data_IF_840276961289
#
_entry.id   IF_840276961289
#
_cell.length_a   1.000
_cell.length_b   1.000
_cell.length_c   1.000
_cell.angle_alpha   90.00
_cell.angle_beta   90.00
_cell.angle_gamma   90.00
#
_symmetry.space_group_name_H-M   'P 1'
#
loop_
_entity.id
_entity.type
_entity.pdbx_description
1 polymer ?
#
# COMPACT_ATOMS: atom_id res chain seq x y z
N UNK A 1 1.95 -0.83 11.11
CA UNK A 1 2.27 0.12 10.04
C UNK A 1 2.82 1.48 10.03
N UNK A 2 2.98 2.02 9.26
CA UNK A 2 3.72 3.50 9.38
C UNK A 2 2.88 4.52 8.29
N UNK A 3 2.51 5.54 8.56
CA UNK A 3 2.22 6.95 7.79
C UNK A 3 3.43 7.45 7.58
N UNK A 4 3.63 7.70 6.42
CA UNK A 4 5.07 8.03 5.35
C UNK A 4 5.09 9.66 6.31
N UNK A 5 6.19 10.46 6.13
CA UNK A 5 6.57 11.65 6.61
C UNK A 5 5.10 12.66 6.02
N UNK A 6 4.74 12.72 4.93
CA UNK A 6 4.03 13.76 4.37
C UNK A 6 3.02 13.65 4.85
N UNK A 7 2.40 12.20 4.96
CA UNK A 7 0.87 12.07 5.18
C UNK A 7 0.89 12.40 6.99
N UNK A 8 1.77 11.85 7.41
CA UNK A 8 1.46 12.29 9.15
C UNK A 8 1.77 13.60 9.25
N UNK A 9 1.95 15.28 8.07
CA UNK A 9 2.23 16.46 8.29
C UNK A 9 0.81 16.38 8.23
N UNK A 10 0.41 15.89 7.17
CA UNK A 10 -1.39 16.26 6.49
C UNK A 10 -2.21 15.36 7.64
N UNK A 11 -1.87 14.45 8.36
CA UNK A 11 -3.08 14.66 9.89
C UNK A 11 -2.83 14.88 10.35
N UNK A 12 -1.77 15.44 10.83
CA UNK A 12 -1.51 17.12 12.13
C UNK A 12 -1.71 18.56 11.63
N UNK A 13 -1.86 19.02 10.36
CA UNK A 13 -2.63 20.18 10.00
C UNK A 13 -3.99 19.61 9.65
N UNK A 14 -4.52 18.68 9.58
CA UNK A 14 -6.00 18.42 9.18
C UNK A 14 -6.50 18.78 10.69
N UNK A 15 -5.83 18.19 12.04
CA UNK A 15 -6.82 17.71 12.76
C UNK A 15 -6.67 18.95 13.83
N UNK A 16 -5.39 19.73 13.35
CA UNK A 16 -4.87 20.93 14.78
C UNK A 16 -4.80 22.06 13.92
N UNK A 17 -4.89 22.11 12.49
CA UNK A 17 -5.15 23.37 12.28
C UNK A 17 -6.20 23.89 11.40
N UNK A 18 -6.41 25.12 10.58
CA UNK A 18 -7.58 25.38 10.39
C UNK A 18 -7.14 25.44 8.44
N UNK A 19 -5.62 25.12 8.08
CA UNK A 19 -5.04 24.58 6.63
C UNK A 19 -5.82 23.85 5.91
N UNK A 20 -6.23 24.29 4.51
CA UNK A 20 -6.56 23.04 3.57
C UNK A 20 -5.80 22.03 3.52
N UNK A 21 -5.89 20.76 3.49
CA UNK A 21 -5.56 19.40 3.29
C UNK A 21 -6.38 18.45 2.13
N UNK A 22 -5.31 18.30 1.09
CA UNK A 22 -5.91 17.42 -0.08
C UNK A 22 -5.80 16.19 0.14
N UNK A 23 -7.22 15.78 0.48
CA UNK A 23 -7.10 13.85 1.44
C UNK A 23 -6.97 13.11 -0.10
N UNK A 24 -7.10 12.13 0.08
CA UNK A 24 -6.55 11.60 -1.04
C UNK A 24 -8.28 10.74 -1.34
N UNK A 25 -8.62 10.64 -2.76
CA UNK A 25 -9.63 10.31 -2.78
C UNK A 25 -9.63 8.60 -3.72
N UNK A 26 -8.41 7.79 -3.84
CA UNK A 26 -8.56 6.40 -4.67
C UNK A 26 -7.45 6.24 -3.83
N UNK A 27 -7.42 4.95 -3.66
CA UNK A 27 -6.19 3.66 -2.86
C UNK A 27 -5.69 2.46 -3.76
N UNK A 28 -4.61 2.18 -3.45
CA UNK A 28 -4.11 1.07 -4.57
C UNK A 28 -3.39 0.55 -3.90
N UNK A 29 -2.62 -0.77 -3.54
CA UNK A 29 -1.60 -1.44 -2.58
C UNK A 29 -0.32 -1.72 -4.14
N UNK A 30 0.36 -1.05 -3.90
CA UNK A 30 1.85 -1.67 -4.17
C UNK A 30 2.58 -2.55 -3.84
N UNK A 31 3.45 -3.01 -4.44
CA UNK A 31 4.44 -4.66 -3.67
C UNK A 31 5.76 -4.29 -4.07
N UNK A 32 6.68 -3.99 -2.87
CA UNK A 32 7.92 -3.96 -2.87
C UNK A 32 8.98 -5.07 -2.37
N UNK A 33 9.85 -4.63 -2.90
CA UNK A 33 11.10 -5.81 -2.80
C UNK A 33 12.08 -5.58 -1.73
N UNK A 34 12.06 -4.15 -1.54
CA UNK A 34 12.85 -3.28 -0.64
C UNK A 34 11.97 -2.65 0.66
N UNK A 35 12.49 -2.01 1.64
CA UNK A 35 11.71 -0.59 2.52
C UNK A 35 11.56 0.43 2.00
N UNK A 36 10.41 0.81 1.72
CA UNK A 36 10.18 2.00 1.06
C UNK A 36 10.41 3.10 2.00
N UNK A 37 10.80 3.06 3.51
CA UNK A 37 10.60 4.09 4.55
C UNK A 37 9.76 4.61 4.74
N UNK A 38 9.72 5.54 5.99
CA UNK A 38 8.69 6.71 6.02
C UNK A 38 8.75 7.67 4.97
N UNK A 39 9.70 7.88 4.00
CA UNK A 39 9.86 8.78 3.02
C UNK A 39 8.79 7.95 1.43
N UNK A 40 8.83 6.93 2.02
CA UNK A 40 7.43 6.63 0.77
C UNK A 40 8.12 6.41 0.11
N UNK A 41 9.94 6.59 -0.66
CA UNK A 41 10.29 7.02 -1.89
C UNK A 41 11.67 5.99 -2.02
N UNK A 42 12.12 5.67 -0.76
CA UNK A 42 13.77 4.67 -0.80
C UNK A 42 12.88 3.38 -1.30
N UNK A 43 12.15 2.74 -1.19
CA UNK A 43 11.92 0.72 -1.90
C UNK A 43 11.79 1.09 -3.14
N UNK A 44 12.30 -0.12 -3.40
CA UNK A 44 11.77 -0.86 -5.12
C UNK A 44 10.80 -1.32 -5.24
N UNK A 45 9.85 -0.57 -6.03
CA UNK A 45 7.92 -1.21 -6.30
C UNK A 45 8.90 -2.70 -7.77
N UNK A 46 7.91 -3.44 -7.24
CA UNK A 46 7.81 -4.33 -8.80
C UNK A 46 7.43 -3.75 -9.78
N UNK A 47 8.30 -4.23 -10.86
CA UNK A 47 7.68 -3.51 -12.29
C UNK A 47 7.73 -4.41 -13.38
N UNK A 48 7.14 -4.02 -14.82
CA UNK A 48 7.24 -5.52 -15.63
C UNK A 48 6.19 -6.51 -15.02
N UNK A 49 6.61 -7.59 -16.24
CA UNK A 49 6.13 -8.97 -15.67
C UNK A 49 4.49 -9.04 -15.37
N UNK A 50 3.34 -8.06 -16.42
CA UNK A 50 2.22 -8.00 -15.90
C UNK A 50 2.14 -7.29 -14.10
N UNK A 51 2.76 -6.93 -14.43
CA UNK A 51 2.61 -6.07 -12.39
C UNK A 51 1.70 -5.00 -12.45
N UNK A 52 0.74 -4.51 -11.68
CA UNK A 52 0.24 -3.28 -11.57
C UNK A 52 -0.26 -3.16 -10.20
N UNK A 53 -0.56 -2.01 -9.77
CA UNK A 53 -0.99 -2.08 -8.33
C UNK A 53 -2.54 -1.97 -8.76
N UNK A 54 -2.96 -2.63 -7.39
CA UNK A 54 -4.91 -2.77 -7.83
C UNK A 54 -5.30 -2.29 -6.30
N UNK A 55 -6.17 -1.49 -6.67
CA UNK A 55 -7.10 -1.27 -5.96
C UNK A 55 -7.95 -1.36 -5.27
N UNK A 56 -7.80 -1.26 -3.78
CA UNK A 56 -8.52 -1.30 -2.47
C UNK A 56 -9.57 -0.26 -2.19
N UNK A 57 -10.14 -0.49 -0.79
CA UNK A 57 -11.49 0.35 -0.27
C UNK A 57 -11.19 -0.23 1.12
N UNK A 58 -11.43 0.85 2.11
CA UNK A 58 -11.48 0.36 3.39
C UNK A 58 -12.55 0.75 3.79
N UNK A 59 -12.57 0.46 5.18
CA UNK A 59 -13.89 0.36 5.87
C UNK A 59 -13.31 1.10 7.45
N UNK A 60 -13.94 2.08 8.48
CA UNK A 60 -13.46 2.06 9.83
C UNK A 60 -14.77 1.96 10.58
N UNK A 61 -13.84 0.57 11.42
CA UNK A 61 -14.54 0.80 12.83
C UNK A 61 -13.33 0.72 14.07
N UNK A 62 -14.20 1.57 15.00
CA UNK A 62 -13.67 2.05 16.28
C UNK A 62 -11.53 3.19 15.41
N UNK A 63 -10.76 1.90 15.83
CA UNK A 63 -9.25 2.57 15.36
C UNK A 63 -9.07 2.11 14.49
N UNK A 64 -9.67 0.91 13.74
CA UNK A 64 -9.26 0.46 12.86
C UNK A 64 -9.97 0.61 11.01
N UNK A 65 -8.73 0.28 9.59
CA UNK A 65 -9.34 0.62 8.75
C UNK A 65 -8.91 -1.09 8.64
N UNK A 66 -9.80 -1.43 7.38
CA UNK A 66 -9.75 -3.05 7.07
C UNK A 66 -10.24 -2.80 5.61
N UNK A 67 -9.20 -3.70 4.69
CA UNK A 67 -10.22 -3.90 3.21
C UNK A 67 -11.30 -4.42 3.45
N UNK A 68 -12.10 -3.88 2.39
CA UNK A 68 -13.64 -4.33 2.24
C UNK A 68 -14.18 -5.25 1.76
N UNK A 69 -12.74 -5.63 1.03
CA UNK A 69 -12.87 -7.21 -0.15
C UNK A 69 -11.61 -7.29 -0.53
N UNK A 70 -11.56 -8.52 -0.79
CA UNK A 70 -10.34 -9.16 -1.26
C UNK A 70 -9.55 -8.27 -2.09
N UNK A 71 -8.19 -8.13 -2.28
CA UNK A 71 -7.27 -7.59 -2.66
C UNK A 71 -6.58 -8.64 -3.86
N UNK A 72 -7.02 -8.71 -5.12
CA UNK A 72 -5.94 -9.73 -6.02
C UNK A 72 -5.49 -8.71 -7.35
N UNK A 73 -4.54 -9.20 -6.97
CA UNK A 73 -3.15 -8.48 -8.32
C UNK A 73 -3.20 -10.03 -9.19
N UNK A 74 -2.91 -8.84 -10.66
CA UNK A 74 -3.12 -10.10 -12.02
C UNK A 74 -1.89 -11.03 -11.71
N UNK A 75 -2.04 -11.68 -12.15
CA UNK A 75 -0.79 -13.29 -12.15
C UNK A 75 0.37 -12.49 -13.05
N UNK A 76 1.39 -12.46 -12.10
CA UNK A 76 2.91 -12.28 -12.93
C UNK A 76 2.68 -13.00 -14.09
N UNK A 77 3.57 -12.63 -14.81
CA UNK A 77 3.42 -13.22 -16.73
C UNK A 77 5.01 -12.45 -17.12
N UNK A 78 5.44 -13.66 -17.97
CA UNK A 78 6.55 -13.13 -18.71
C UNK A 78 8.11 -13.28 -17.71
N UNK A 79 7.75 -13.52 -16.55
CA UNK A 79 9.03 -13.60 -15.79
C UNK A 79 8.74 -13.78 -14.13
N UNK A 80 9.93 -13.41 -13.02
CA UNK A 80 9.37 -13.28 -11.44
C UNK A 80 9.21 -11.99 -11.31
N UNK A 81 8.20 -11.55 -9.97
CA UNK A 81 8.11 -10.05 -9.82
C UNK A 81 9.18 -9.81 -8.75
N UNK A 82 9.84 -11.05 -8.12
CA UNK A 82 10.81 -11.08 -6.84
C UNK A 82 9.96 -11.80 -5.82
N UNK A 83 10.93 -10.94 -4.83
CA UNK A 83 11.02 -11.57 -3.08
C UNK A 83 10.05 -10.13 -2.83
N UNK A 84 8.72 -10.46 -2.54
CA UNK A 84 8.05 -9.19 -1.76
C UNK A 84 7.86 -9.21 -0.28
N UNK A 85 8.64 -7.95 0.39
CA UNK A 85 8.58 -7.83 1.39
C UNK A 85 8.06 -7.16 1.96
N UNK A 86 7.58 -5.63 1.40
CA UNK A 86 6.59 -4.72 1.86
C UNK A 86 5.33 -4.43 1.11
N UNK A 87 4.67 -3.86 1.66
CA UNK A 87 3.52 -3.08 1.13
C UNK A 87 4.00 -2.08 0.80
N UNK A 88 2.66 -1.06 0.33
CA UNK A 88 2.48 0.16 0.45
C UNK A 88 1.18 0.74 0.20
N UNK A 89 0.50 1.89 0.60
CA UNK A 89 -0.87 2.22 0.21
C UNK A 89 -0.61 3.60 -0.23
N UNK A 90 -0.98 3.39 -1.55
CA UNK A 90 -0.47 4.39 -2.66
C UNK A 90 -2.18 5.69 -2.82
N UNK A 91 -1.86 6.52 -3.02
CA UNK A 91 -3.10 7.77 -3.77
C UNK A 91 -3.22 7.82 -5.10
N UNK A 92 -2.21 6.91 -5.67
CA UNK A 92 -2.81 6.82 -7.48
C UNK A 92 -2.49 5.18 -7.92
N UNK A 93 -3.12 5.15 -9.03
CA UNK A 93 -2.32 3.90 -9.62
C UNK A 93 -1.02 3.89 -10.68
N UNK A 94 -0.33 4.81 -10.59
CA UNK A 94 0.79 4.90 -11.24
C UNK A 94 1.32 6.36 -10.39
N UNK A 95 2.63 6.43 -10.07
CA UNK A 95 3.30 7.58 -9.70
C UNK A 95 2.76 8.06 -8.35
N UNK A 96 2.34 9.27 -7.82
CA UNK A 96 1.62 9.83 -6.92
C UNK A 96 2.77 9.95 -5.27
N UNK A 97 1.41 9.27 -4.38
CA UNK A 97 2.18 9.59 -3.02
C UNK A 97 1.77 8.04 -2.31
N UNK A 98 3.10 7.60 -1.24
CA UNK A 98 2.50 6.43 -0.55
C UNK A 98 2.04 7.21 0.53
N UNK A 99 0.95 6.51 1.01
CA UNK A 99 0.26 6.79 2.58
C UNK A 99 0.61 6.22 3.79
N UNK A 100 0.68 4.67 3.39
CA UNK A 100 1.02 4.12 4.44
C UNK A 100 2.12 3.17 4.24
N UNK A 101 2.85 2.34 4.82
CA UNK A 101 3.75 1.22 4.36
C UNK A 101 3.91 0.27 5.59
N UNK A 102 3.64 -0.91 5.24
CA UNK A 102 4.39 -2.30 6.05
C UNK A 102 5.51 -3.01 5.43
N UNK A 103 5.76 -3.69 6.74
CA UNK A 103 6.48 -4.78 6.27
C UNK A 103 5.31 -5.86 6.26
N UNK A 104 5.80 -7.29 5.32
CA UNK A 104 4.69 -8.41 5.49
C UNK A 104 5.36 -9.27 6.66
N UNK A 105 4.73 -10.12 6.98
CA UNK A 105 4.71 -10.88 7.88
C UNK A 105 5.63 -11.67 7.91
N UNK A 106 5.25 -12.70 6.58
CA UNK A 106 6.26 -13.19 6.16
C UNK A 106 6.50 -12.44 4.37
N UNK A 107 7.56 -12.72 4.18
CA UNK A 107 8.20 -12.21 2.58
C UNK A 107 7.70 -13.35 2.02
N UNK A 108 7.20 -13.04 0.57
CA UNK A 108 7.02 -13.89 -0.65
C UNK A 108 7.11 -13.75 -1.79
N UNK A 109 7.90 -14.50 -2.40
CA UNK A 109 8.44 -14.71 -3.59
C UNK A 109 7.04 -14.61 -4.75
N UNK A 110 7.11 -14.18 -5.22
CA UNK A 110 6.55 -14.41 -6.59
C UNK A 110 6.52 -14.47 -8.09
N UNK A 111 6.58 -15.36 -8.61
CA UNK A 111 7.26 -16.12 -9.62
C UNK A 111 6.35 -16.03 -10.84
N UNK A 112 6.54 -16.67 -11.95
CA UNK A 112 5.95 -16.45 -13.48
C UNK A 112 4.71 -17.13 -13.15
N UNK A 113 3.22 -16.89 -13.20
CA UNK A 113 2.45 -17.27 -13.12
C UNK A 113 1.67 -17.23 -11.60
N UNK A 114 2.30 -17.00 -10.95
CA UNK A 114 1.68 -16.66 -9.65
C UNK A 114 1.13 -15.39 -8.97
N UNK A 115 0.04 -15.49 -7.92
CA UNK A 115 -1.00 -14.36 -7.60
C UNK A 115 -0.30 -13.75 -6.51
N UNK A 116 -0.43 -12.53 -5.94
CA UNK A 116 -0.63 -12.21 -4.96
C UNK A 116 -1.43 -11.92 -4.55
N UNK A 117 -2.39 -12.23 -3.58
CA UNK A 117 -3.68 -11.83 -2.68
C UNK A 117 -3.73 -11.58 -1.16
N UNK A 118 -4.60 -10.57 -0.77
CA UNK A 118 -4.56 -9.99 0.43
C UNK A 118 -6.49 -10.16 1.03
N UNK A 119 -6.77 -11.60 1.53
CA UNK A 119 -8.37 -11.84 1.59
C UNK A 119 -8.92 -10.57 2.36
N UNK A 120 -10.26 -10.39 2.18
CA UNK A 120 -11.01 -9.60 2.71
C UNK A 120 -10.98 -9.66 4.25
N UNK A 121 -10.65 -8.07 5.05
CA UNK A 121 -10.15 -7.99 6.31
C UNK A 121 -9.04 -8.61 7.27
N UNK A 122 -7.85 -8.63 6.11
CA UNK A 122 -6.60 -9.39 6.21
C UNK A 122 -5.75 -8.09 6.28
N UNK A 123 -5.94 -7.07 5.92
CA UNK A 123 -5.37 -5.73 5.56
C UNK A 123 -6.00 -4.74 6.45
N UNK A 124 -5.70 -4.73 8.14
CA UNK A 124 -6.00 -4.10 9.22
C UNK A 124 -5.17 -3.00 8.98
N UNK A 125 -5.42 -1.72 9.20
CA UNK A 125 -4.49 -0.52 9.87
C UNK A 125 -5.10 0.00 11.04
N UNK A 126 -4.25 0.09 11.99
CA UNK A 126 -4.94 0.59 13.69
C UNK A 126 -3.93 2.53 13.71
N UNK A 127 -5.66 2.85 13.67
CA UNK A 127 -4.26 4.66 14.17
C UNK A 127 -4.31 4.38 16.12
N UNK A 128 -3.38 4.72 16.62
CA UNK A 128 -3.10 5.13 17.84
C UNK A 128 -2.29 5.71 18.39
#
# INVERSE_FOLDING_TARGET
>A
MSLTNAFETHTLEYLLTTGSVTRPTNWYIGLFTSDPTDTGAAGTEVSGNGYARTAVTFSVTNDVASNTAGVEFPAATGGNWGTIGWIGVMDAASSGNMIIHSALTTAKAINDGDVFRIPTGDLDITAS
#
